data_IF_274918718742
#
_entry.id   IF_274918718742
#
_cell.length_a   1.000
_cell.length_b   1.000
_cell.length_c   1.000
_cell.angle_alpha   90.00
_cell.angle_beta   90.00
_cell.angle_gamma   90.00
#
_symmetry.space_group_name_H-M   'P 1'
#
loop_
_entity.id
_entity.type
_entity.pdbx_description
1 polymer ?
#
# COMPACT_ATOMS: atom_id res chain seq x y z
N UNK A 1 21.70 4.85 -6.76
CA UNK A 1 21.32 6.71 -6.76
C UNK A 1 20.73 6.53 -8.34
N UNK A 2 19.53 6.36 -7.56
CA UNK A 2 18.56 6.59 -8.66
C UNK A 2 16.85 7.51 -7.68
N UNK A 3 17.19 8.84 -8.16
CA UNK A 3 15.80 9.57 -8.17
C UNK A 3 15.45 9.84 -8.94
N UNK A 4 13.99 8.88 -8.43
CA UNK A 4 12.50 9.12 -9.50
C UNK A 4 11.60 8.34 -8.37
N UNK A 5 10.74 9.01 -8.28
CA UNK A 5 9.95 9.75 -9.34
C UNK A 5 8.83 11.05 -8.31
N UNK A 6 9.05 12.28 -7.88
CA UNK A 6 8.50 13.52 -7.45
C UNK A 6 7.84 13.60 -8.62
N UNK A 7 6.26 12.71 -8.91
CA UNK A 7 5.47 13.43 -10.58
C UNK A 7 4.41 12.51 -10.22
N UNK A 8 4.31 11.54 -9.84
CA UNK A 8 3.29 10.64 -9.05
C UNK A 8 2.12 10.97 -7.60
N UNK A 9 1.17 10.99 -8.05
CA UNK A 9 0.37 11.42 -6.25
C UNK A 9 1.12 10.60 -5.17
N UNK A 10 1.15 11.05 -3.79
CA UNK A 10 1.93 10.72 -3.27
C UNK A 10 1.31 8.74 -3.00
N UNK A 11 2.60 7.93 -3.25
CA UNK A 11 2.19 6.17 -3.16
C UNK A 11 1.39 5.98 -1.51
N UNK A 12 1.85 4.91 -1.97
CA UNK A 12 1.60 4.28 -0.07
C UNK A 12 2.22 2.79 -0.04
N UNK A 13 2.88 3.02 1.25
CA UNK A 13 3.59 2.20 1.59
C UNK A 13 2.84 1.79 3.02
N UNK A 14 2.55 -0.09 2.93
CA UNK A 14 2.34 -0.54 3.82
C UNK A 14 2.57 -1.38 4.53
N UNK A 15 2.40 -1.32 5.65
CA UNK A 15 3.68 -2.12 6.26
C UNK A 15 2.74 -3.91 7.13
N UNK A 16 3.17 -4.41 7.22
CA UNK A 16 2.22 -5.76 7.12
C UNK A 16 2.91 -6.63 8.28
N UNK A 17 1.88 -7.27 9.39
CA UNK A 17 2.62 -8.44 10.16
C UNK A 17 2.35 -9.43 9.35
N UNK A 18 0.99 -9.99 9.01
CA UNK A 18 0.76 -11.11 8.69
C UNK A 18 0.06 -11.29 7.06
N UNK A 19 0.06 -12.27 6.46
CA UNK A 19 -0.28 -12.56 5.37
C UNK A 19 -1.84 -12.18 4.71
N UNK A 20 -2.25 -12.26 6.02
CA UNK A 20 -3.90 -12.09 5.46
C UNK A 20 -4.08 -10.60 5.08
N UNK A 21 -3.07 -9.97 6.11
CA UNK A 21 -3.34 -7.92 5.35
C UNK A 21 -2.87 -7.88 4.13
N UNK A 22 -2.39 -8.48 3.55
CA UNK A 22 -1.61 -8.56 2.19
C UNK A 22 -3.30 -9.06 1.23
N UNK A 23 -3.57 -10.07 1.78
CA UNK A 23 -5.10 -10.25 0.44
C UNK A 23 -5.89 -9.45 1.02
N UNK A 24 -6.53 -8.58 2.25
CA UNK A 24 -7.19 -7.99 2.81
C UNK A 24 -7.26 -6.43 1.90
N UNK A 25 -5.79 -5.81 2.20
CA UNK A 25 -5.86 -4.74 1.34
C UNK A 25 -6.16 -4.67 -0.15
N UNK A 26 -5.51 -5.88 -1.09
CA UNK A 26 -5.19 -6.38 -2.24
C UNK A 26 -6.81 -6.40 -2.46
N UNK A 27 -8.23 -6.67 -1.86
CA UNK A 27 -9.53 -7.24 -2.07
C UNK A 27 -10.10 -5.61 -2.04
N UNK A 28 -9.13 -4.79 -0.79
CA UNK A 28 -9.86 -3.59 -1.05
C UNK A 28 -9.92 -2.65 -2.60
N UNK A 29 -8.40 -2.68 -2.30
CA UNK A 29 -7.57 -2.00 -3.78
C UNK A 29 -8.74 -2.17 -5.19
N UNK A 30 -8.53 -3.94 -5.54
CA UNK A 30 -9.31 -4.13 -6.54
C UNK A 30 -10.92 -3.64 -6.27
N UNK A 31 -11.13 -3.30 -5.38
CA UNK A 31 -13.43 -2.67 -5.74
C UNK A 31 -12.53 -1.82 -5.92
N UNK A 32 -11.42 -1.24 -5.38
CA UNK A 32 -11.82 0.77 -5.60
C UNK A 32 -11.14 1.50 -7.06
N UNK A 33 -10.71 0.08 -7.75
CA UNK A 33 -10.15 0.30 -8.95
C UNK A 33 -11.42 0.05 -9.75
N UNK A 34 -12.57 -0.15 -9.32
CA UNK A 34 -13.70 0.65 -10.24
C UNK A 34 -14.39 1.12 -10.09
N UNK A 35 -14.19 2.06 -8.87
CA UNK A 35 -14.58 3.57 -9.09
C UNK A 35 -14.07 4.52 -10.29
N UNK A 36 -14.53 4.99 -10.82
CA UNK A 36 -14.39 5.58 -11.54
C UNK A 36 -14.37 7.45 -11.42
N UNK A 37 -14.89 7.47 -10.12
CA UNK A 37 -14.97 8.70 -9.50
C UNK A 37 -13.49 9.20 -8.87
N UNK A 38 -12.35 8.11 -8.59
CA UNK A 38 -11.06 8.54 -8.19
C UNK A 38 -9.90 8.74 -8.83
N UNK A 39 -10.09 10.02 -9.31
CA UNK A 39 -8.63 10.70 -10.09
C UNK A 39 -7.25 10.32 -9.81
N UNK A 40 -7.43 10.54 -8.26
CA UNK A 40 -5.69 10.07 -7.69
C UNK A 40 -5.33 8.96 -7.58
N UNK A 41 -4.05 8.42 -8.10
CA UNK A 41 -3.43 7.31 -8.24
C UNK A 41 -2.03 7.32 -7.88
N UNK A 42 -1.52 6.24 -7.43
CA UNK A 42 -0.16 6.32 -6.93
C UNK A 42 0.14 5.06 -6.91
N UNK A 43 1.33 4.77 -6.24
CA UNK A 43 2.23 2.96 -6.46
C UNK A 43 1.89 2.81 -4.99
N UNK A 44 1.95 1.71 -4.85
CA UNK A 44 1.64 0.72 -3.45
C UNK A 44 3.04 -0.24 -3.41
N UNK A 45 3.37 -0.20 -2.20
CA UNK A 45 4.16 -1.13 -1.68
C UNK A 45 3.74 -1.99 -0.35
N UNK A 46 4.20 -3.07 -0.47
CA UNK A 46 4.26 -3.61 1.30
C UNK A 46 5.48 -3.93 1.46
N UNK A 47 5.78 -3.34 3.11
CA UNK A 47 7.18 -3.38 3.76
C UNK A 47 6.64 -4.77 4.46
N UNK A 48 7.42 -5.46 4.77
CA UNK A 48 6.93 -7.11 5.36
C UNK A 48 8.50 -7.20 6.32
N UNK A 49 7.54 -7.39 7.49
CA UNK A 49 9.17 -7.35 8.57
C UNK A 49 9.35 -9.12 8.83
N UNK A 50 10.18 -9.69 8.30
CA UNK A 50 10.75 -11.25 8.48
C UNK A 50 11.22 -11.32 10.10
N UNK A 51 10.30 -11.80 10.98
CA UNK A 51 10.64 -11.76 12.36
C UNK A 51 12.13 -12.70 13.08
N UNK A 52 12.15 -13.67 11.55
CA UNK A 52 13.43 -14.88 11.78
C UNK A 52 14.78 -13.97 12.02
N UNK A 53 14.66 -13.23 10.75
CA UNK A 53 16.03 -12.41 10.63
C UNK A 53 15.99 -10.80 11.02
N UNK A 54 15.08 -10.26 11.77
CA UNK A 54 14.88 -8.97 11.69
C UNK A 54 14.80 -8.13 10.41
N UNK A 55 14.90 -8.76 9.12
CA UNK A 55 14.66 -7.69 7.66
C UNK A 55 13.47 -7.28 7.28
N UNK A 56 13.77 -6.17 7.18
CA UNK A 56 13.00 -5.71 6.28
C UNK A 56 13.01 -5.91 4.86
N UNK A 57 11.22 -6.43 3.63
CA UNK A 57 11.09 -6.77 2.56
C UNK A 57 9.86 -5.80 1.88
N UNK A 58 10.43 -4.99 1.15
CA UNK A 58 10.05 -4.06 0.36
C UNK A 58 9.66 -4.64 -0.83
N UNK A 59 8.16 -4.58 -1.10
CA UNK A 59 7.48 -5.94 -2.57
C UNK A 59 6.73 -4.71 -3.28
N UNK A 60 7.20 -4.07 -3.96
CA UNK A 60 6.45 -3.28 -4.90
C UNK A 60 5.03 -3.80 -5.86
N UNK A 61 3.91 -2.93 -6.02
CA UNK A 61 3.31 -4.27 -6.69
C UNK A 61 3.18 -3.54 -8.07
N UNK A 62 3.59 -2.86 -8.51
CA UNK A 62 4.21 -2.87 -9.81
C UNK A 62 3.62 -1.68 -10.57
N UNK A 63 2.14 -1.25 -9.81
CA UNK A 63 1.14 -0.38 -10.65
C UNK A 63 0.65 0.72 -9.64
N UNK A 64 0.07 1.66 -10.47
CA UNK A 64 -0.64 2.19 -9.64
C UNK A 64 -2.10 1.74 -9.51
N UNK A 65 -2.60 2.31 -8.39
CA UNK A 65 -3.99 2.21 -7.49
C UNK A 65 -4.68 3.69 -7.25
N UNK A 66 -6.03 3.49 -7.42
CA UNK A 66 -7.02 4.93 -6.63
C UNK A 66 -6.54 4.99 -5.16
N UNK A 67 -6.12 5.87 -4.89
CA UNK A 67 -5.65 6.19 -3.85
C UNK A 67 -6.53 7.30 -3.13
N UNK A 68 -6.95 7.62 -1.50
CA UNK A 68 -7.19 8.80 -0.99
C UNK A 68 -7.46 8.45 0.56
N UNK A 69 -7.47 9.84 1.34
CA UNK A 69 -7.50 9.46 2.63
C UNK A 69 -8.39 7.99 3.58
N UNK A 70 -9.73 8.10 2.61
CA UNK A 70 -10.73 7.15 3.04
C UNK A 70 -9.99 5.76 3.09
N UNK A 71 -9.31 5.69 1.54
CA UNK A 71 -8.74 4.23 1.33
C UNK A 71 -7.45 4.23 2.29
N UNK A 72 -6.63 5.17 2.39
CA UNK A 72 -5.62 5.13 3.16
C UNK A 72 -6.06 4.64 5.11
N UNK A 73 -7.16 5.01 5.40
CA UNK A 73 -8.11 5.37 6.61
C UNK A 73 -8.73 3.57 6.92
N UNK A 74 -8.89 3.27 5.53
CA UNK A 74 -9.84 1.95 5.72
C UNK A 74 -8.63 0.99 5.91
N UNK A 75 -7.27 0.98 5.32
CA UNK A 75 -6.22 0.13 5.42
C UNK A 75 -5.70 0.18 6.69
N UNK A 76 -5.72 1.08 7.41
CA UNK A 76 -5.05 1.22 8.55
C UNK A 76 -5.68 0.92 9.57
N UNK A 77 -7.23 0.78 9.35
CA UNK A 77 -8.30 -0.09 10.06
C UNK A 77 -8.16 -1.75 10.56
N UNK A 78 -7.60 -2.37 9.10
CA UNK A 78 -7.27 -3.47 9.16
C UNK A 78 -6.45 -4.34 9.76
N UNK A 79 -6.91 -5.82 10.35
CA UNK A 79 -6.10 -6.54 11.38
C UNK A 79 -4.81 -6.61 10.20
N UNK A 80 -3.76 -7.14 11.39
CA UNK A 80 -2.61 -7.27 10.61
C UNK A 80 -1.90 -6.06 9.81
N UNK A 81 -2.44 -5.08 10.11
CA UNK A 81 -1.65 -4.00 9.29
C UNK A 81 -0.90 -2.84 10.50
N UNK A 82 0.23 -2.61 10.52
CA UNK A 82 0.79 -2.36 11.61
C UNK A 82 0.98 -0.57 10.90
N UNK A 83 1.42 -0.36 9.91
CA UNK A 83 1.61 1.38 9.61
C UNK A 83 1.06 1.45 8.03
N UNK A 84 0.61 2.41 7.69
CA UNK A 84 0.54 3.32 6.71
C UNK A 84 0.96 4.46 6.48
N UNK A 85 2.09 4.49 5.36
CA UNK A 85 2.83 5.73 5.29
C UNK A 85 2.79 6.69 3.77
N UNK A 86 2.57 7.92 3.64
CA UNK A 86 2.68 8.04 2.55
C UNK A 86 4.02 8.31 1.81
N UNK A 87 4.20 7.81 0.54
CA UNK A 87 5.74 8.46 -0.34
C UNK A 87 5.39 8.41 -1.44
#
# INVERSE_FOLDING_TARGET
DSVAADAGGAGLRIHVETEGAVTSVATLLARMQQDASIRSRGPVSFLIADRATGTEVEVATGRDFPINPQIKGAIKAMSGVALVEEV
#
